data_IF_129590034415
#
_entry.id   IF_129590034415
#
_cell.length_a   1.000
_cell.length_b   1.000
_cell.length_c   1.000
_cell.angle_alpha   90.00
_cell.angle_beta   90.00
_cell.angle_gamma   90.00
#
_symmetry.space_group_name_H-M   'P 1'
#
loop_
_entity.id
_entity.type
_entity.pdbx_description
1 polymer ?
#
# COMPACT_ATOMS: atom_id res chain seq x y z
N UNK A 1 24.37 14.36 -36.11
CA UNK A 1 23.18 14.78 -36.27
C UNK A 1 21.90 13.84 -35.84
N UNK A 2 21.86 12.97 -37.02
CA UNK A 2 20.34 12.37 -36.84
C UNK A 2 20.25 11.23 -35.81
N UNK A 3 21.31 11.34 -34.55
CA UNK A 3 20.74 10.26 -33.66
C UNK A 3 20.61 11.40 -32.46
N UNK A 4 21.07 12.27 -32.86
CA UNK A 4 20.91 13.36 -31.60
C UNK A 4 19.21 13.88 -31.60
N UNK A 5 18.68 13.69 -32.94
CA UNK A 5 17.64 14.51 -33.64
C UNK A 5 16.28 13.48 -33.14
N UNK A 6 16.89 12.15 -32.77
CA UNK A 6 15.99 11.20 -32.74
C UNK A 6 15.57 10.88 -31.22
N UNK A 7 16.89 11.09 -30.29
CA UNK A 7 16.83 10.91 -28.92
C UNK A 7 16.00 12.29 -28.62
N UNK A 8 16.19 12.97 -29.10
CA UNK A 8 15.61 14.82 -28.62
C UNK A 8 14.12 14.55 -29.09
N UNK A 9 13.67 13.70 -30.37
CA UNK A 9 12.25 13.77 -30.19
C UNK A 9 11.44 12.60 -29.64
N UNK A 10 12.40 11.20 -28.78
CA UNK A 10 11.85 10.38 -28.16
C UNK A 10 11.62 11.24 -26.83
N UNK A 11 12.33 11.83 -26.87
CA UNK A 11 11.97 12.81 -25.03
C UNK A 11 10.79 13.87 -24.82
N UNK A 12 10.77 14.11 -26.52
CA UNK A 12 9.70 14.84 -26.71
C UNK A 12 7.63 14.23 -26.47
N UNK A 13 7.84 13.53 -27.21
CA UNK A 13 6.95 12.10 -26.89
C UNK A 13 6.70 11.75 -25.88
N UNK A 14 7.37 11.91 -24.74
CA UNK A 14 7.45 10.95 -23.78
C UNK A 14 6.66 11.86 -22.62
N UNK A 15 7.07 13.27 -22.85
CA UNK A 15 6.48 14.38 -21.70
C UNK A 15 5.19 14.61 -21.52
N UNK A 16 4.36 14.40 -22.98
CA UNK A 16 2.76 14.77 -22.49
C UNK A 16 1.80 13.12 -22.19
N UNK A 17 2.83 11.96 -22.71
CA UNK A 17 2.34 10.78 -21.98
C UNK A 17 2.19 11.39 -20.40
N UNK A 18 3.22 11.50 -19.94
CA UNK A 18 3.54 11.58 -18.41
C UNK A 18 2.06 12.55 -17.57
N UNK A 19 2.07 13.53 -18.47
CA UNK A 19 1.27 14.81 -17.92
C UNK A 19 -0.46 14.30 -18.26
N UNK A 20 -0.48 13.51 -19.57
CA UNK A 20 -1.87 13.11 -19.61
C UNK A 20 -2.44 12.13 -18.56
N UNK A 21 -1.40 10.75 -18.23
CA UNK A 21 -1.82 9.67 -17.06
C UNK A 21 -1.90 11.01 -15.56
N UNK A 22 -1.18 11.87 -15.57
CA UNK A 22 -1.60 12.71 -14.36
C UNK A 22 -2.77 13.30 -14.59
N UNK A 23 -2.94 13.98 -15.32
CA UNK A 23 -4.35 14.39 -15.86
C UNK A 23 -5.52 13.71 -15.13
N UNK A 24 -5.93 13.01 -15.97
CA UNK A 24 -6.84 11.79 -16.26
C UNK A 24 -6.71 11.23 -14.53
N UNK A 25 -5.75 10.65 -13.86
CA UNK A 25 -6.08 10.48 -12.24
C UNK A 25 -6.22 11.46 -11.47
N UNK A 26 -5.97 13.19 -11.59
CA UNK A 26 -7.19 13.74 -11.33
C UNK A 26 -7.91 14.17 -11.24
N UNK A 27 -8.54 13.50 -12.43
CA UNK A 27 -10.02 14.65 -13.28
C UNK A 27 -10.64 13.06 -12.37
N UNK A 28 -10.03 11.74 -12.11
CA UNK A 28 -10.91 11.04 -11.38
C UNK A 28 -10.76 10.87 -9.75
N UNK A 29 -9.94 11.47 -9.27
CA UNK A 29 -9.68 11.39 -7.82
C UNK A 29 -10.91 12.66 -7.62
N UNK A 30 -10.71 13.93 -8.43
CA UNK A 30 -11.64 15.26 -8.01
C UNK A 30 -13.24 14.46 -7.99
N UNK A 31 -13.01 13.59 -9.34
CA UNK A 31 -15.06 13.39 -9.49
C UNK A 31 -15.50 12.45 -8.18
N UNK A 32 -13.97 11.33 -7.53
CA UNK A 32 -14.76 10.54 -6.99
C UNK A 32 -14.85 11.66 -5.20
N UNK A 33 -13.91 12.74 -5.04
CA UNK A 33 -14.18 13.18 -4.03
C UNK A 33 -14.92 14.42 -3.73
N UNK A 34 -15.51 14.81 -5.26
CA UNK A 34 -16.82 15.28 -5.08
C UNK A 34 -18.16 14.56 -5.14
N UNK A 35 -18.01 13.43 -5.04
CA UNK A 35 -19.17 12.49 -4.44
C UNK A 35 -18.97 11.74 -2.67
N UNK A 36 -17.79 12.31 -2.01
CA UNK A 36 -17.36 11.78 -0.95
C UNK A 36 -17.76 12.94 0.17
N UNK A 37 -18.77 12.63 1.12
CA UNK A 37 -19.34 13.48 2.48
C UNK A 37 -17.67 13.53 3.24
N UNK A 38 -18.75 14.36 3.94
CA UNK A 38 -16.99 15.12 5.09
C UNK A 38 -16.72 13.86 5.83
N UNK A 39 -17.51 13.33 6.54
CA UNK A 39 -17.50 11.88 7.31
C UNK A 39 -16.57 10.82 6.07
N UNK A 40 -16.80 10.76 5.02
CA UNK A 40 -16.05 9.76 3.98
C UNK A 40 -14.69 9.75 4.16
N UNK A 41 -14.39 11.55 3.84
CA UNK A 41 -13.46 12.06 3.57
C UNK A 41 -11.98 11.37 4.69
N UNK A 42 -12.60 12.19 5.77
CA UNK A 42 -12.24 11.69 7.20
C UNK A 42 -12.12 10.43 7.44
N UNK A 43 -12.80 9.52 7.03
CA UNK A 43 -12.59 7.84 6.80
C UNK A 43 -11.66 7.46 5.91
N UNK A 44 -11.15 7.79 4.97
CA UNK A 44 -10.18 7.53 4.06
C UNK A 44 -8.82 8.14 5.24
N UNK A 45 -8.35 8.72 5.72
CA UNK A 45 -7.28 9.11 6.95
C UNK A 45 -7.13 8.17 7.80
N UNK A 46 -8.39 7.57 7.97
CA UNK A 46 -8.57 6.23 9.08
C UNK A 46 -7.62 5.01 8.98
N UNK A 47 -6.97 4.61 9.60
CA UNK A 47 -5.88 3.83 9.54
C UNK A 47 -6.25 2.56 10.97
N UNK A 48 -6.91 1.76 11.23
CA UNK A 48 -7.46 0.73 11.89
C UNK A 48 -6.40 -0.65 12.44
N UNK A 49 -6.56 -1.07 13.61
CA UNK A 49 -5.75 -2.06 13.63
C UNK A 49 -7.20 -3.08 13.49
N UNK A 50 -6.86 -4.08 11.88
CA UNK A 50 -8.03 -5.09 11.91
C UNK A 50 -7.96 -7.00 12.50
N UNK A 51 -6.71 -6.92 13.19
CA UNK A 51 -6.28 -8.41 13.36
C UNK A 51 -5.76 -8.57 14.56
N UNK A 52 -5.75 -9.26 15.60
CA UNK A 52 -4.98 -9.77 16.48
C UNK A 52 -4.24 -11.15 15.43
N UNK A 53 -2.54 -10.72 15.62
CA UNK A 53 -2.34 -11.73 14.46
C UNK A 53 -2.14 -13.50 14.94
N UNK A 54 -2.94 -13.15 15.53
CA UNK A 54 -3.38 -14.61 15.82
C UNK A 54 -4.07 -15.24 15.82
N UNK A 55 -5.47 -14.34 15.36
CA UNK A 55 -7.39 -15.19 15.22
C UNK A 55 -8.21 -14.91 14.15
N UNK A 56 -7.77 -14.21 13.17
CA UNK A 56 -8.34 -14.42 11.89
C UNK A 56 -9.73 -14.41 11.57
N UNK A 57 -10.54 -13.44 12.35
CA UNK A 57 -11.49 -12.77 12.84
C UNK A 57 -12.42 -11.94 12.57
N UNK A 58 -11.51 -10.87 11.27
CA UNK A 58 -11.58 -9.71 10.77
C UNK A 58 -12.49 -9.09 10.07
N UNK A 59 -13.36 -10.06 9.37
CA UNK A 59 -14.41 -9.87 8.86
C UNK A 59 -16.19 -9.28 9.38
N UNK A 60 -16.40 -10.30 10.81
CA UNK A 60 -17.09 -10.09 11.64
C UNK A 60 -17.45 -9.10 12.89
N UNK A 61 -16.28 -8.39 12.44
CA UNK A 61 -15.72 -7.60 13.78
C UNK A 61 -16.53 -6.53 13.88
N UNK A 62 -16.39 -5.31 14.76
CA UNK A 62 -16.46 -3.77 14.96
C UNK A 62 -16.07 -2.98 13.45
N UNK A 63 -14.48 -3.35 13.54
CA UNK A 63 -13.88 -3.13 11.91
C UNK A 63 -14.87 -3.61 10.93
N UNK A 64 -15.08 -4.31 10.60
CA UNK A 64 -16.12 -4.91 9.19
C UNK A 64 -17.34 -3.84 9.14
N UNK A 65 -17.62 -3.23 10.27
CA UNK A 65 -18.91 -2.40 10.43
C UNK A 65 -18.55 -0.92 9.72
N UNK A 66 -17.21 -0.42 10.11
CA UNK A 66 -16.70 0.62 9.97
C UNK A 66 -16.32 0.71 9.27
N UNK A 67 -15.60 -0.15 7.84
CA UNK A 67 -15.04 -0.12 6.71
C UNK A 67 -16.76 -0.28 5.41
N UNK A 68 -17.21 -1.04 6.24
CA UNK A 68 -18.84 -0.78 5.80
C UNK A 68 -19.25 0.52 5.61
N UNK A 69 -19.84 1.04 6.64
CA UNK A 69 -19.60 2.77 6.84
C UNK A 69 -18.93 3.65 6.49
N UNK A 70 -17.80 2.89 5.53
CA UNK A 70 -17.43 4.03 4.37
C UNK A 70 -16.17 5.25 5.85
N UNK A 71 -16.01 4.77 7.05
CA UNK A 71 -15.15 5.52 8.08
C UNK A 71 -13.82 4.30 8.28
N UNK A 72 -13.22 4.08 7.25
CA UNK A 72 -11.78 3.81 7.75
C UNK A 72 -11.03 2.84 5.99
N UNK A 73 -9.89 3.95 6.05
CA UNK A 73 -9.34 3.91 4.53
C UNK A 73 -8.15 2.98 4.61
N UNK A 74 -7.51 2.42 5.84
CA UNK A 74 -6.87 1.41 5.81
C UNK A 74 -7.27 0.75 6.95
N UNK A 75 -6.24 -0.73 6.68
CA UNK A 75 -6.33 -1.48 7.73
C UNK A 75 -5.04 -1.91 8.01
N UNK A 76 -4.20 -2.34 9.44
CA UNK A 76 -3.05 -2.32 9.69
C UNK A 76 -3.31 -4.01 10.75
N UNK A 77 -2.07 -4.56 10.72
CA UNK A 77 -1.70 -5.75 11.41
C UNK A 77 -2.45 -6.56 10.92
N UNK A 78 -2.98 -7.07 10.13
CA UNK A 78 -3.45 -8.20 9.39
C UNK A 78 -2.94 -9.07 8.81
N UNK A 79 -2.59 -10.45 8.57
CA UNK A 79 -2.28 -11.08 7.86
C UNK A 79 -3.28 -12.26 7.29
N UNK A 80 -2.37 -12.99 6.31
CA UNK A 80 -3.57 -14.01 5.86
C UNK A 80 -4.86 -13.46 4.85
N UNK A 81 -4.07 -14.55 3.46
CA UNK A 81 -5.41 -13.69 1.88
C UNK A 81 -6.75 -13.82 2.88
N UNK A 82 -7.11 -14.70 2.97
CA UNK A 82 -8.69 -15.03 3.69
C UNK A 82 -9.16 -13.80 4.15
N UNK A 83 -8.58 -13.33 5.59
CA UNK A 83 -8.75 -11.98 6.49
C UNK A 83 -8.64 -10.94 5.76
N UNK A 84 -7.93 -10.90 5.12
CA UNK A 84 -7.07 -9.31 4.20
C UNK A 84 -8.56 -9.22 2.92
N UNK A 85 -8.37 -10.58 2.30
CA UNK A 85 -9.82 -10.44 1.04
C UNK A 85 -10.89 -10.19 1.45
N UNK A 86 -11.26 -10.75 3.06
CA UNK A 86 -12.69 -10.57 3.36
C UNK A 86 -12.94 -9.13 3.73
N UNK A 87 -12.28 -8.55 4.07
CA UNK A 87 -11.85 -7.03 4.10
C UNK A 87 -12.01 -6.10 3.37
N UNK A 88 -11.31 -6.62 2.16
CA UNK A 88 -11.34 -5.86 1.06
C UNK A 88 -13.40 -6.38 0.31
N UNK A 89 -13.36 -7.66 0.37
CA UNK A 89 -14.90 -7.71 -0.11
C UNK A 89 -16.00 -6.59 0.62
N UNK A 90 -15.56 -6.52 2.04
CA UNK A 90 -16.74 -5.77 2.97
C UNK A 90 -16.20 -4.09 1.88
N UNK A 91 -15.25 -3.59 1.68
CA UNK A 91 -15.18 -2.16 1.52
C UNK A 91 -15.36 -2.06 -0.19
N UNK A 92 -15.12 -2.96 -0.96
CA UNK A 92 -15.31 -2.87 -2.65
C UNK A 92 -17.59 -2.96 -2.23
N UNK A 93 -17.63 -4.02 -1.93
CA UNK A 93 -19.27 -4.35 -2.18
C UNK A 93 -19.97 -3.87 -1.35
N UNK A 94 -19.71 -3.79 -0.20
CA UNK A 94 -20.62 -3.15 0.76
C UNK A 94 -20.70 -1.53 1.40
N UNK A 95 -19.52 -1.33 0.97
CA UNK A 95 -19.71 0.20 1.23
C UNK A 95 -20.40 1.24 0.13
N UNK A 96 -20.52 1.97 0.76
CA UNK A 96 -21.08 3.33 -1.18
C UNK A 96 -20.14 3.53 -1.83
N UNK A 97 -19.34 3.86 -1.50
CA UNK A 97 -18.25 4.17 -2.64
C UNK A 97 -17.50 3.24 -3.13
N UNK A 98 -16.83 1.84 -2.46
CA UNK A 98 -16.78 0.77 -3.14
C UNK A 98 -15.46 1.41 -3.13
N UNK A 99 -14.47 1.98 -2.09
CA UNK A 99 -13.20 2.36 -2.44
C UNK A 99 -12.33 1.12 -1.61
N UNK A 100 -11.55 0.55 -2.20
CA UNK A 100 -10.31 -0.51 -1.47
C UNK A 100 -9.55 0.17 -0.53
N UNK A 101 -9.38 -0.98 0.31
CA UNK A 101 -8.32 -0.67 1.88
C UNK A 101 -7.08 -0.48 1.20
N UNK A 102 -5.95 0.43 2.15
CA UNK A 102 -4.87 0.06 2.11
C UNK A 102 -4.93 -0.56 3.31
N UNK A 103 -3.92 -1.73 3.08
CA UNK A 103 -3.29 -2.86 3.85
C UNK A 103 -1.88 -2.69 4.31
N UNK A 104 -1.60 -1.98 5.62
CA UNK A 104 -0.50 -1.72 6.51
C UNK A 104 0.33 -2.89 6.99
N UNK A 105 1.51 -3.14 6.74
CA UNK A 105 2.35 -4.11 7.80
C UNK A 105 3.65 -3.35 7.81
N UNK A 106 4.58 -3.40 8.85
CA UNK A 106 5.72 -2.79 9.10
C UNK A 106 6.80 -3.79 8.32
N UNK A 107 6.99 -5.28 8.01
CA UNK A 107 7.57 -5.83 7.11
C UNK A 107 8.98 -4.88 7.01
N UNK A 108 9.69 -4.93 8.34
CA UNK A 108 11.16 -4.49 8.67
C UNK A 108 12.36 -4.86 8.37
N UNK A 109 11.87 -6.32 8.87
CA UNK A 109 13.41 -6.69 8.54
C UNK A 109 12.91 -8.47 8.19
N UNK A 110 12.08 -8.50 7.46
CA UNK A 110 11.13 -9.71 6.49
C UNK A 110 9.74 -9.99 6.54
N UNK A 111 8.94 -10.87 6.06
CA UNK A 111 7.31 -10.90 6.56
C UNK A 111 7.60 -12.30 6.76
N UNK A 112 7.20 -13.82 6.01
CA UNK A 112 7.44 -14.69 6.19
C UNK A 112 8.62 -15.18 6.61
N UNK A 113 9.63 -14.98 5.54
CA UNK A 113 11.31 -15.05 5.91
C UNK A 113 11.70 -13.88 6.80
N UNK A 114 12.16 -14.34 7.50
CA UNK A 114 12.54 -13.46 8.88
C UNK A 114 14.70 -13.18 8.29
N UNK A 115 14.43 -12.06 8.33
CA UNK A 115 16.27 -11.66 8.04
C UNK A 115 16.57 -10.43 9.20
N UNK A 116 18.16 -10.81 9.64
CA UNK A 116 18.71 -9.48 10.56
C UNK A 116 18.20 -8.31 10.45
N UNK A 117 17.98 -7.99 11.93
CA UNK A 117 17.45 -6.30 11.69
C UNK A 117 18.38 -5.56 10.80
N UNK A 118 17.68 -4.17 10.84
CA UNK A 118 18.61 -3.34 9.66
C UNK A 118 19.89 -2.87 9.87
N UNK A 119 19.73 -2.99 11.59
CA UNK A 119 21.30 -3.19 11.69
C UNK A 119 22.07 -4.02 11.79
N UNK A 120 22.09 -4.60 11.94
CA UNK A 120 22.65 -5.91 11.48
C UNK A 120 22.95 -6.44 9.87
N UNK A 121 22.28 -6.02 9.42
CA UNK A 121 22.43 -6.18 7.55
C UNK A 121 22.88 -5.03 7.13
N UNK A 122 23.40 -3.63 8.16
CA UNK A 122 23.67 -2.57 7.61
C UNK A 122 25.51 -3.23 7.88
N UNK A 123 25.79 -3.64 8.55
CA UNK A 123 26.85 -3.88 9.20
C UNK A 123 27.51 -5.35 7.93
N UNK A 124 26.74 -5.41 7.69
CA UNK A 124 27.49 -6.98 6.28
C UNK A 124 28.21 -6.41 5.05
N UNK A 125 27.65 -4.77 4.75
CA UNK A 125 28.23 -4.42 3.56
C UNK A 125 28.05 -4.70 1.90
N UNK A 126 27.02 -5.72 2.48
CA UNK A 126 26.49 -6.55 1.11
C UNK A 126 25.15 -6.17 0.64
N UNK A 127 24.69 -4.88 -0.08
CA UNK A 127 24.47 -4.36 -0.84
C UNK A 127 23.33 -5.42 -2.18
N UNK A 128 24.07 -6.33 -2.26
CA UNK A 128 23.13 -7.29 -3.23
C UNK A 128 22.42 -8.16 -2.36
N UNK A 129 22.62 -8.80 -0.96
CA UNK A 129 21.97 -9.09 -0.27
C UNK A 129 20.76 -8.58 0.46
N UNK A 130 20.88 -7.41 0.53
CA UNK A 130 19.83 -6.61 1.43
C UNK A 130 18.34 -6.40 0.33
N UNK A 131 19.02 -5.42 -0.71
CA UNK A 131 18.23 -5.77 -2.06
C UNK A 131 17.33 -6.85 -2.00
N UNK A 132 17.94 -8.04 -2.01
CA UNK A 132 17.34 -9.73 -1.73
C UNK A 132 16.44 -9.78 -0.95
N UNK A 133 17.04 -9.45 0.43
CA UNK A 133 15.82 -9.71 1.25
C UNK A 133 15.09 -8.51 1.40
N UNK A 134 15.06 -7.58 1.01
CA UNK A 134 14.02 -6.36 1.00
C UNK A 134 12.50 -7.09 -0.30
N UNK A 135 13.15 -7.82 -1.59
CA UNK A 135 12.82 -8.10 -2.49
C UNK A 135 12.01 -9.46 -2.03
N UNK A 136 12.29 -10.43 -1.47
CA UNK A 136 11.79 -11.46 -0.86
C UNK A 136 11.08 -11.22 0.20
N UNK A 137 11.06 -10.39 0.96
CA UNK A 137 10.40 -9.55 2.24
C UNK A 137 8.73 -8.71 1.37
N UNK A 138 9.15 -8.24 0.56
CA UNK A 138 7.72 -7.50 -0.91
C UNK A 138 6.93 -8.31 -1.49
N UNK A 139 7.62 -10.08 -2.02
CA UNK A 139 7.10 -10.68 -2.69
C UNK A 139 6.41 -11.37 -1.69
N UNK A 140 6.28 -11.87 -0.54
CA UNK A 140 5.89 -12.46 0.54
C UNK A 140 4.88 -11.15 0.81
N UNK A 141 5.05 -10.40 1.24
CA UNK A 141 3.96 -9.40 1.88
C UNK A 141 2.86 -9.56 0.94
N UNK A 142 3.44 -8.86 -0.27
CA UNK A 142 1.81 -8.65 -2.00
C UNK A 142 1.50 -9.80 -1.89
N UNK A 143 1.73 -11.22 -1.47
CA UNK A 143 1.36 -12.26 -1.94
C UNK A 143 0.38 -12.34 -1.01
N UNK A 144 0.37 -11.73 0.15
CA UNK A 144 -0.68 -11.99 1.29
C UNK A 144 -1.04 -11.24 0.86
N UNK A 145 -1.22 -9.95 0.75
CA UNK A 145 -2.35 -9.25 0.12
C UNK A 145 -2.08 -7.96 1.12
N UNK A 146 -0.69 -8.07 1.37
CA UNK A 146 -0.40 -6.29 1.66
C UNK A 146 0.34 -5.14 0.57
N UNK A 147 -0.68 -4.30 0.67
CA UNK A 147 0.08 -3.41 -0.38
C UNK A 147 0.45 -1.79 0.11
N UNK A 148 1.02 -2.07 1.75
CA UNK A 148 1.26 -0.80 1.97
C UNK A 148 2.37 -1.34 2.70
N UNK A 149 3.53 -0.87 3.21
CA UNK A 149 4.47 -1.35 3.48
C UNK A 149 5.36 -0.18 4.21
N UNK A 150 5.32 -0.15 6.00
CA UNK A 150 6.14 0.57 6.91
C UNK A 150 8.01 0.77 6.91
N UNK A 151 8.49 -0.14 6.27
CA UNK A 151 10.17 0.01 5.88
C UNK A 151 10.41 0.50 4.69
N UNK A 152 11.14 1.18 4.60
CA UNK A 152 12.76 0.70 5.74
C UNK A 152 12.16 1.67 6.91
N UNK A 153 13.03 1.60 7.69
CA UNK A 153 13.19 2.22 8.56
C UNK A 153 14.47 3.15 8.81
N UNK A 154 14.15 4.94 8.57
CA UNK A 154 15.22 5.82 8.19
C UNK A 154 15.24 6.60 9.38
N UNK A 155 16.12 5.76 10.62
CA UNK A 155 16.00 6.82 11.87
C UNK A 155 17.40 7.74 11.56
N UNK A 156 17.72 8.57 11.91
CA UNK A 156 19.00 8.98 11.90
C UNK A 156 19.38 9.07 13.74
N UNK A 157 20.55 8.72 13.84
CA UNK A 157 21.26 8.81 15.06
C UNK A 157 22.18 10.34 15.32
N UNK A 158 21.84 11.08 15.73
CA UNK A 158 22.63 12.16 15.86
C UNK A 158 23.38 12.56 16.77
#
# INVERSE_FOLDING_TARGET
MKRIIVSVLAVLMSVPAMLADNHEMKAFVDKLMSKMTVKEKIGQLNLVVAGDITTGKAADSEVGGEIAAGSVGGVFNIKGVDGIRALQEVAVKKSRLGIPLLVGMDVIHGYETIFPIPLAQSCSWDMEAIEKGARIAAKEASADGINWTFSPMVDICV
#
